data_IF_370066036728
#
_entry.id   IF_370066036728
#
_cell.length_a   1.000
_cell.length_b   1.000
_cell.length_c   1.000
_cell.angle_alpha   90.00
_cell.angle_beta   90.00
_cell.angle_gamma   90.00
#
_symmetry.space_group_name_H-M   'P 1'
#
loop_
_entity.id
_entity.type
_entity.pdbx_description
1 polymer ?
#
# COMPACT_ATOMS: atom_id res chain seq x y z
N UNK A 1 -16.14 3.13 -0.70
CA UNK A 1 -15.47 3.30 0.33
C UNK A 1 -15.05 4.54 0.87
N UNK A 2 -14.65 4.43 1.72
CA UNK A 2 -14.32 6.10 2.59
C UNK A 2 -13.15 5.98 3.52
N UNK A 3 -12.23 6.80 2.91
CA UNK A 3 -10.50 6.89 3.52
C UNK A 3 -10.29 8.48 3.47
N UNK A 4 -9.39 8.54 5.32
CA UNK A 4 -8.91 10.00 5.03
C UNK A 4 -7.89 10.20 3.58
N UNK A 5 -6.99 9.27 3.37
CA UNK A 5 -6.12 9.09 2.29
C UNK A 5 -6.54 10.16 1.06
N UNK A 6 -5.64 11.11 0.41
CA UNK A 6 -5.67 11.52 -0.72
C UNK A 6 -5.68 11.19 -1.74
N UNK A 7 -6.47 10.60 -3.09
CA UNK A 7 -6.99 10.23 -3.98
C UNK A 7 -5.92 10.08 -5.06
N UNK A 8 -4.81 11.02 -4.73
CA UNK A 8 -3.69 11.14 -5.84
C UNK A 8 -2.29 10.40 -5.50
N UNK A 9 -2.86 9.90 -4.00
CA UNK A 9 -1.10 9.44 -3.65
C UNK A 9 -1.80 7.90 -3.71
N UNK A 10 -0.05 7.67 -4.57
CA UNK A 10 -0.12 6.14 -4.65
C UNK A 10 0.27 5.06 -3.12
N UNK A 11 -0.19 4.25 -2.63
CA UNK A 11 0.15 3.38 -1.46
C UNK A 11 0.31 2.12 -1.84
N UNK A 12 1.60 1.43 -0.86
CA UNK A 12 2.60 -0.08 -1.63
C UNK A 12 1.24 -0.77 -1.03
N UNK A 13 1.09 -2.11 -1.99
CA UNK A 13 0.45 -2.85 -1.94
C UNK A 13 0.89 -4.27 -2.25
N UNK A 14 0.79 -5.25 -1.04
CA UNK A 14 1.41 -6.61 -1.11
C UNK A 14 0.43 -7.75 -0.80
N UNK A 15 0.87 -8.76 -2.16
CA UNK A 15 -0.02 -9.98 -1.44
C UNK A 15 0.84 -10.94 -0.30
N UNK A 16 0.63 -10.58 0.76
CA UNK A 16 1.19 -11.45 1.97
C UNK A 16 1.84 -12.67 2.14
N UNK A 17 0.77 -13.51 0.93
CA UNK A 17 1.04 -14.82 1.29
C UNK A 17 1.72 -15.62 -0.10
N UNK A 18 1.49 -14.23 -1.05
CA UNK A 18 1.96 -14.97 -2.77
C UNK A 18 3.48 -13.99 -2.68
N UNK A 19 4.08 -12.97 -2.12
CA UNK A 19 4.72 -11.71 -2.69
C UNK A 19 5.82 -12.07 -1.31
N UNK A 20 5.89 -11.86 0.24
CA UNK A 20 6.36 -11.78 1.17
C UNK A 20 7.56 -13.04 0.96
N UNK A 21 7.60 -14.36 0.93
CA UNK A 21 8.71 -14.99 1.20
C UNK A 21 9.30 -14.29 -0.02
N UNK A 22 9.37 -14.34 -1.38
CA UNK A 22 9.98 -13.83 -2.76
C UNK A 22 11.16 -12.68 -2.35
N UNK A 23 9.90 -11.52 -1.76
CA UNK A 23 10.91 -9.96 -1.65
C UNK A 23 11.82 -10.49 -0.46
N UNK A 24 11.47 -11.43 0.65
CA UNK A 24 12.86 -10.92 1.71
C UNK A 24 13.86 -11.88 1.10
N UNK A 25 13.41 -13.26 0.48
CA UNK A 25 14.42 -13.76 -0.50
C UNK A 25 15.40 -12.71 -1.31
N UNK A 26 14.46 -12.11 -2.03
CA UNK A 26 15.26 -11.30 -2.99
C UNK A 26 16.22 -9.94 -2.18
N UNK A 27 15.95 -9.98 -1.08
CA UNK A 27 16.82 -8.77 -0.03
C UNK A 27 17.88 -8.95 0.29
N UNK A 28 17.77 -10.52 0.80
CA UNK A 28 18.65 -11.37 1.17
C UNK A 28 19.78 -11.15 0.50
N UNK A 29 19.64 -11.90 -0.87
CA UNK A 29 20.83 -11.44 -1.91
C UNK A 29 21.18 -9.50 -2.42
N UNK A 30 20.64 -8.87 -1.86
CA UNK A 30 21.36 -7.49 -1.68
C UNK A 30 22.48 -7.17 -1.06
N UNK A 31 22.90 -6.25 -1.72
CA UNK A 31 23.89 -5.79 -0.58
C UNK A 31 23.22 -5.33 0.82
N UNK A 32 24.11 -5.37 2.17
CA UNK A 32 23.17 -4.70 3.34
C UNK A 32 23.21 -3.22 3.66
N UNK A 33 22.71 -3.02 4.21
CA UNK A 33 22.57 -1.17 4.70
C UNK A 33 21.61 -0.11 3.45
N UNK A 34 20.55 -0.85 2.94
CA UNK A 34 19.83 -0.66 2.48
C UNK A 34 18.32 -0.68 2.86
N UNK A 35 17.33 0.24 2.54
CA UNK A 35 15.98 -0.42 3.10
C UNK A 35 15.12 -0.02 2.04
N UNK A 36 13.91 -0.79 1.87
CA UNK A 36 13.43 -1.64 1.14
C UNK A 36 12.12 -1.80 1.11
N UNK A 37 11.47 -0.81 0.44
CA UNK A 37 9.69 -1.04 0.41
C UNK A 37 8.75 -2.19 0.07
N UNK A 38 8.62 -2.97 0.98
CA UNK A 38 7.77 -4.46 0.25
C UNK A 38 6.49 -3.90 -0.06
N UNK A 39 6.69 -4.23 -1.44
CA UNK A 39 5.88 -3.76 -2.36
C UNK A 39 5.26 -4.56 -3.71
N UNK A 40 4.08 -5.46 -3.79
CA UNK A 40 3.43 -5.97 -4.85
C UNK A 40 3.70 -5.04 -6.15
N UNK A 41 2.45 -4.05 -5.93
CA UNK A 41 1.93 -3.07 -6.71
C UNK A 41 2.02 -1.65 -5.42
N UNK A 42 2.31 -0.51 -6.25
CA UNK A 42 1.62 0.80 -6.02
C UNK A 42 0.61 1.61 -6.61
N UNK A 43 -0.49 1.58 -6.04
CA UNK A 43 -1.24 2.48 -6.65
C UNK A 43 -2.63 3.08 -5.99
N UNK A 44 -3.14 3.99 -6.19
CA UNK A 44 -3.85 5.19 -5.64
C UNK A 44 -5.01 4.27 -4.75
N UNK A 45 -5.96 4.70 -3.85
CA UNK A 45 -6.94 3.91 -3.36
C UNK A 45 -7.97 3.96 -4.37
N UNK A 46 -8.36 4.64 -5.29
CA UNK A 46 -9.28 5.24 -6.34
C UNK A 46 -9.22 3.78 -7.62
N UNK A 47 -7.97 3.59 -7.63
CA UNK A 47 -7.53 2.89 -8.90
C UNK A 47 -7.78 1.00 -7.86
N UNK A 48 -7.28 1.24 -6.59
CA UNK A 48 -7.77 0.16 -6.05
C UNK A 48 -8.77 -0.45 -5.40
N UNK A 49 -9.66 0.19 -5.92
CA UNK A 49 -11.45 0.44 -5.42
C UNK A 49 -11.91 0.02 -6.80
N UNK A 50 -11.46 0.38 -7.91
CA UNK A 50 -11.90 0.05 -8.91
C UNK A 50 -11.66 -1.16 -9.84
N UNK A 51 -10.15 -1.52 -9.71
CA UNK A 51 -9.76 -2.99 -9.50
C UNK A 51 -10.81 -4.11 -8.82
N UNK A 52 -10.69 -3.84 -7.57
CA UNK A 52 -11.70 -4.82 -6.62
C UNK A 52 -13.27 -4.80 -7.26
N UNK A 53 -13.59 -3.85 -7.84
CA UNK A 53 -14.64 -3.78 -8.22
C UNK A 53 -15.14 -4.61 -9.53
N UNK A 54 -13.57 -4.41 -10.23
CA UNK A 54 -14.27 -5.32 -11.78
C UNK A 54 -13.85 -6.87 -10.92
N UNK A 55 -13.20 -7.39 -10.23
CA UNK A 55 -12.85 -8.51 -9.70
C UNK A 55 -14.12 -8.88 -8.97
N UNK A 56 -14.69 -8.51 -8.27
CA UNK A 56 -15.79 -8.99 -7.27
C UNK A 56 -17.25 -8.72 -8.20
N UNK A 57 -17.33 -7.79 -9.05
CA UNK A 57 -18.61 -7.43 -10.13
C UNK A 57 -19.37 -6.48 -8.99
N UNK A 58 -18.62 -6.09 -7.67
CA UNK A 58 -19.87 -5.00 -6.87
C UNK A 58 -18.71 -4.15 -6.92
N UNK A 59 -20.13 -3.10 -7.59
CA UNK A 59 -20.34 -1.50 -8.22
C UNK A 59 -19.37 -1.16 -6.66
N UNK A 60 -18.41 -0.05 -6.75
CA UNK A 60 -17.98 0.73 -5.50
C UNK A 60 -16.97 1.83 -6.26
N UNK A 61 -17.58 2.94 -5.58
CA UNK A 61 -16.48 3.78 -5.74
C UNK A 61 -15.50 4.39 -4.44
N UNK A 62 -14.37 5.37 -4.54
CA UNK A 62 -13.77 5.85 -3.84
C UNK A 62 -14.55 7.34 -3.32
N UNK A 63 -13.91 7.59 -2.09
CA UNK A 63 -14.81 8.73 -1.75
C UNK A 63 -13.58 9.30 -0.38
N UNK A 64 -13.37 10.62 -0.11
CA UNK A 64 -12.25 11.23 0.52
C UNK A 64 -13.23 12.00 1.76
N UNK A 65 -12.86 11.05 2.28
CA UNK A 65 -13.48 12.04 3.88
C UNK A 65 -12.71 12.52 4.85
N UNK A 66 -13.58 13.52 5.68
CA UNK A 66 -12.53 14.42 6.92
C UNK A 66 -11.96 12.78 7.71
N UNK A 67 -10.96 13.41 8.93
CA UNK A 67 -10.59 12.93 9.76
C UNK A 67 -11.61 12.92 10.78
N UNK A 68 -12.74 13.69 11.32
CA UNK A 68 -13.54 13.35 11.65
C UNK A 68 -14.93 12.75 11.73
N UNK A 69 -14.65 12.21 10.19
CA UNK A 69 -16.30 11.49 9.56
C UNK A 69 -15.73 10.05 9.61
N UNK A 70 -14.54 9.91 9.34
CA UNK A 70 -13.90 8.19 9.49
C UNK A 70 -13.94 7.92 10.92
N UNK A 71 -13.49 8.60 11.74
CA UNK A 71 -13.50 8.38 13.47
C UNK A 71 -15.32 7.87 13.61
N UNK A 72 -16.00 9.12 13.29
CA UNK A 72 -17.40 9.18 13.43
C UNK A 72 -17.90 7.57 13.00
N UNK A 73 -17.53 7.28 12.06
CA UNK A 73 -17.92 6.46 11.04
C UNK A 73 -18.03 4.71 11.34
N UNK A 74 -17.02 4.63 12.14
CA UNK A 74 -16.09 3.73 12.63
C UNK A 74 -16.58 3.05 14.02
N UNK A 75 -17.17 2.53 13.89
CA UNK A 75 -17.96 1.57 15.49
C UNK A 75 -17.11 1.46 16.72
N UNK A 76 -16.17 1.55 16.89
CA UNK A 76 -14.94 1.53 17.87
C UNK A 76 -13.97 2.45 17.61
N UNK A 77 -14.27 3.47 18.77
CA UNK A 77 -13.71 4.87 18.41
C UNK A 77 -11.94 5.08 18.58
N UNK A 78 -11.76 3.69 19.27
CA UNK A 78 -9.97 3.87 18.99
C UNK A 78 -9.11 3.28 18.33
N UNK A 79 -9.78 2.52 17.19
CA UNK A 79 -9.49 2.18 16.04
C UNK A 79 -9.61 2.93 15.11
N UNK A 80 -11.24 3.47 15.07
CA UNK A 80 -11.70 4.69 14.01
C UNK A 80 -10.30 6.02 14.69
N UNK A 81 -9.61 5.93 15.65
CA UNK A 81 -8.45 7.16 15.69
C UNK A 81 -7.18 7.02 14.81
N UNK A 82 -7.17 5.35 15.21
CA UNK A 82 -6.39 4.63 14.41
C UNK A 82 -5.79 4.64 13.31
N UNK A 83 -6.91 4.31 12.70
CA UNK A 83 -6.96 3.99 11.10
C UNK A 83 -6.85 5.18 10.65
N UNK A 84 -7.63 6.69 11.03
CA UNK A 84 -7.94 7.84 10.55
C UNK A 84 -6.21 8.42 10.46
N UNK A 85 -5.14 7.92 11.84
CA UNK A 85 -4.14 8.31 11.34
C UNK A 85 -3.45 7.72 10.75
N UNK A 86 -3.46 6.57 10.48
CA UNK A 86 -2.79 5.49 9.57
C UNK A 86 -3.13 6.05 8.05
N UNK A 87 -4.51 6.28 7.71
CA UNK A 87 -4.87 6.85 6.33
C UNK A 87 -4.25 7.99 6.21
N UNK A 88 -4.16 9.01 7.16
CA UNK A 88 -3.58 10.57 6.82
C UNK A 88 -2.02 10.35 6.94
N UNK A 89 -1.57 9.35 7.48
CA UNK A 89 -0.10 9.73 7.03
C UNK A 89 0.16 9.13 5.79
N UNK A 90 -0.33 8.47 4.81
CA UNK A 90 -0.76 7.58 3.77
C UNK A 90 -0.36 9.08 2.96
N UNK A 91 -0.78 10.20 3.41
CA UNK A 91 -0.85 11.11 2.26
C UNK A 91 -0.06 12.22 2.54
N UNK A 92 0.85 12.29 3.73
CA UNK A 92 1.98 13.33 3.96
C UNK A 92 1.93 12.95 5.55
N UNK A 93 3.27 12.10 5.54
CA UNK A 93 4.30 12.55 4.18
C UNK A 93 4.51 11.61 3.44
N UNK A 94 3.99 10.06 3.56
CA UNK A 94 3.42 9.48 2.72
C UNK A 94 3.96 8.18 3.14
N UNK A 95 3.29 6.69 2.21
CA UNK A 95 4.01 5.39 3.49
C UNK A 95 5.49 5.45 3.93
N UNK A 96 6.11 5.95 3.14
CA UNK A 96 7.59 5.55 3.50
C UNK A 96 8.08 7.25 4.17
N UNK A 97 7.68 7.87 4.41
CA UNK A 97 8.10 8.76 5.95
C UNK A 97 8.52 10.21 5.12
N UNK A 98 8.28 9.90 3.83
CA UNK A 98 9.29 10.82 2.90
C UNK A 98 10.66 10.47 2.71
N UNK A 99 11.30 9.14 3.03
CA UNK A 99 12.84 8.90 2.74
C UNK A 99 12.05 8.12 1.86
N UNK A 100 14.02 8.17 1.17
CA UNK A 100 14.30 7.29 -0.35
C UNK A 100 14.66 6.28 -0.28
N UNK A 101 13.52 5.33 0.00
CA UNK A 101 13.90 3.63 -0.45
C UNK A 101 13.59 3.53 -1.19
N UNK A 102 14.29 2.27 -1.56
CA UNK A 102 14.26 1.22 -2.94
C UNK A 102 13.32 0.82 -2.95
N UNK A 103 12.47 0.04 -3.99
CA UNK A 103 11.58 -0.57 -4.64
C UNK A 103 12.13 -1.69 -4.64
N UNK A 104 10.55 -3.01 -4.91
CA UNK A 104 10.92 -3.61 -5.70
C UNK A 104 11.19 -3.90 -6.82
N UNK A 105 10.96 -3.23 -8.05
CA UNK A 105 12.08 -2.82 -9.47
C UNK A 105 13.55 -2.55 -9.10
N UNK A 106 13.98 -2.41 -7.66
CA UNK A 106 15.26 -2.15 -7.40
C UNK A 106 16.13 -4.10 -7.29
N UNK A 107 15.01 -4.59 -6.82
CA UNK A 107 15.41 -6.35 -6.58
C UNK A 107 15.40 -6.94 -7.69
N UNK A 108 14.43 -6.58 -9.07
CA UNK A 108 14.40 -7.41 -10.11
C UNK A 108 15.77 -7.71 -10.83
N UNK A 109 16.62 -6.18 -10.72
CA UNK A 109 17.43 -6.30 -11.22
C UNK A 109 18.87 -6.78 -11.36
N UNK A 110 19.20 -8.06 -10.03
CA UNK A 110 19.26 -8.67 -9.63
C UNK A 110 19.23 -10.56 -9.73
N UNK A 111 18.18 -10.51 -10.06
CA UNK A 111 17.44 -11.71 -9.79
C UNK A 111 17.52 -12.60 -10.79
N UNK A 112 17.95 -13.57 -11.02
CA UNK A 112 17.12 -15.22 -12.01
C UNK A 112 16.38 -15.46 -10.69
N UNK A 113 15.45 -15.01 -9.98
CA UNK A 113 14.77 -15.74 -9.28
C UNK A 113 12.99 -15.68 -9.65
N UNK A 114 12.33 -15.81 -8.57
CA UNK A 114 10.71 -16.33 -9.02
C UNK A 114 10.62 -14.82 -9.34
N UNK A 115 9.67 -14.66 -9.74
CA UNK A 115 8.69 -13.52 -10.80
C UNK A 115 8.23 -12.64 -9.53
N UNK A 116 9.02 -11.45 -9.15
CA UNK A 116 8.16 -10.41 -8.21
C UNK A 116 7.08 -9.93 -8.82
N UNK A 117 5.88 -9.99 -9.35
CA UNK A 117 4.53 -10.36 -10.10
C UNK A 117 4.46 -8.74 -10.44
N UNK A 118 4.43 -8.33 -11.31
CA UNK A 118 2.83 -7.87 -12.16
C UNK A 118 2.01 -8.28 -13.52
N UNK A 119 1.50 -8.95 -13.43
CA UNK A 119 0.51 -9.79 -14.24
C UNK A 119 -0.75 -8.87 -13.58
#
# INVERSE_FOLDING_TARGET
MEFSTEPTKAVPHLDVNADTGNFVYAVYQMPPGKDYMAEGTSCTWPQWIETWSKVTGVPATYRQVTPEEMIKATPDVDLGIEATYMFSYMSDPGYDGGMNVLTAADLVKVSCGPRLLVE
#
